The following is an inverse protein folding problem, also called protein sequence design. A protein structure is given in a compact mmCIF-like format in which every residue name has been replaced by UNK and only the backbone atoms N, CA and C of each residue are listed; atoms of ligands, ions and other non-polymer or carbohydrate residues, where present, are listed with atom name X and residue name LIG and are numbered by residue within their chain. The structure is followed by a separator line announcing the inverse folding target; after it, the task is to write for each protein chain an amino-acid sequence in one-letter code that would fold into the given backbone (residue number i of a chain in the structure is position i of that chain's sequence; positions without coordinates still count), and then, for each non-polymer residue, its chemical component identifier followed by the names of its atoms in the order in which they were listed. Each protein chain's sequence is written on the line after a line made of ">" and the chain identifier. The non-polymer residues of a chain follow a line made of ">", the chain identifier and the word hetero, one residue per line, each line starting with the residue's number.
data_IF_149864290419
#
_entry.id   IF_149864290419
#
_cell.length_a   1.000
_cell.length_b   1.000
_cell.length_c   1.000
_cell.angle_alpha   90.00
_cell.angle_beta   90.00
_cell.angle_gamma   90.00
#
_symmetry.space_group_name_H-M   'P 1'
#
loop_
_entity.id
_entity.type
_entity.pdbx_description
1 polymer ?
#
# COMPACT_ATOMS: atom_id res chain seq x y z
N UNK A 1 4.26 -32.85 -18.16
CA UNK A 1 3.64 -32.14 -17.40
C UNK A 1 3.41 -31.98 -16.21
N UNK A 2 4.14 -30.67 -15.87
CA UNK A 2 4.45 -30.84 -14.23
C UNK A 2 3.18 -30.45 -13.66
N UNK A 3 2.27 -31.65 -13.00
CA UNK A 3 1.70 -31.88 -11.90
C UNK A 3 1.53 -30.54 -10.95
N UNK A 4 0.94 -29.84 -10.72
CA UNK A 4 0.49 -28.59 -10.00
C UNK A 4 -0.25 -28.98 -8.64
N UNK A 5 0.92 -29.46 -7.54
CA UNK A 5 1.32 -30.34 -6.11
C UNK A 5 -0.06 -28.98 -5.63
N UNK A 6 -1.18 -29.58 -5.10
CA UNK A 6 -1.73 -28.46 -4.42
C UNK A 6 -1.40 -28.58 -2.46
N UNK A 7 -0.86 -27.10 -2.86
CA UNK A 7 -0.18 -26.43 -1.09
C UNK A 7 -1.62 -26.30 -0.96
N UNK A 8 -1.35 -27.29 0.39
CA UNK A 8 -2.56 -27.17 1.90
C UNK A 8 -2.70 -25.61 2.43
N UNK A 9 -4.12 -25.52 1.97
CA UNK A 9 -4.63 -24.64 3.01
C UNK A 9 -3.88 -23.50 4.26
N UNK A 10 -4.31 -22.98 5.00
CA UNK A 10 -4.52 -22.24 6.44
C UNK A 10 -5.01 -23.02 7.06
N UNK A 11 -5.14 -23.63 8.56
CA UNK A 11 -5.86 -24.08 9.29
C UNK A 11 -6.33 -22.71 10.22
N UNK A 12 -7.49 -22.89 10.79
CA UNK A 12 -7.59 -21.83 11.46
C UNK A 12 -6.89 -21.91 13.05
N UNK A 13 -6.57 -23.11 13.43
CA UNK A 13 -5.42 -23.25 14.34
C UNK A 13 -4.11 -22.22 14.04
N UNK A 14 -3.70 -22.39 12.59
CA UNK A 14 -2.28 -21.69 11.72
C UNK A 14 -2.58 -20.62 12.40
N UNK A 15 -3.91 -19.53 11.52
CA UNK A 15 -4.00 -18.36 12.30
C UNK A 15 -3.81 -17.90 13.49
N UNK A 16 -4.57 -18.77 14.28
CA UNK A 16 -4.12 -18.27 16.15
C UNK A 16 -2.52 -18.84 16.35
N UNK A 17 -1.74 -19.54 15.62
CA UNK A 17 -0.25 -19.88 16.17
C UNK A 17 0.60 -18.83 15.75
N UNK A 18 0.46 -18.24 14.50
CA UNK A 18 1.05 -17.15 13.89
C UNK A 18 1.09 -15.85 14.32
N UNK A 19 -0.29 -15.43 14.98
CA UNK A 19 -1.01 -14.40 16.04
C UNK A 19 0.31 -14.67 17.06
N UNK A 20 0.36 -15.36 17.43
CA UNK A 20 1.20 -16.14 19.06
C UNK A 20 2.41 -15.45 19.19
N UNK A 21 2.74 -16.07 17.77
CA UNK A 21 4.59 -16.02 17.58
C UNK A 21 4.59 -14.29 17.61
N UNK A 22 3.88 -13.50 16.63
CA UNK A 22 4.03 -12.08 16.12
C UNK A 22 3.51 -11.07 16.93
N UNK A 23 3.14 -11.45 18.29
CA UNK A 23 2.71 -10.82 19.06
C UNK A 23 4.35 -10.32 20.00
N UNK A 24 5.15 -11.33 20.01
CA UNK A 24 6.35 -11.06 20.48
C UNK A 24 7.24 -10.89 19.33
N UNK A 25 7.15 -9.72 18.26
CA UNK A 25 7.39 -9.58 17.67
C UNK A 25 7.15 -8.09 17.09
N UNK A 26 7.21 -7.25 17.92
CA UNK A 26 6.31 -5.72 17.72
C UNK A 26 7.07 -5.17 16.15
N UNK A 27 8.44 -5.13 16.20
CA UNK A 27 8.93 -4.59 14.80
C UNK A 27 8.19 -4.82 13.49
N UNK A 28 7.55 -6.09 13.84
CA UNK A 28 6.75 -6.29 12.26
C UNK A 28 5.37 -5.50 11.66
N UNK A 29 5.36 -4.68 12.79
CA UNK A 29 3.82 -3.76 12.10
C UNK A 29 4.20 -2.35 12.76
N UNK A 30 5.47 -1.93 12.59
CA UNK A 30 6.20 -0.58 12.41
C UNK A 30 6.01 0.02 11.00
N UNK A 31 5.69 1.44 11.10
CA UNK A 31 5.74 1.66 9.51
C UNK A 31 7.43 2.68 9.49
N UNK A 32 8.14 2.22 10.48
CA UNK A 32 9.63 3.19 9.85
C UNK A 32 9.94 2.53 8.87
N UNK A 33 10.65 3.16 8.45
CA UNK A 33 10.91 2.92 7.05
C UNK A 33 12.78 3.10 6.60
N UNK A 34 13.44 3.41 7.89
CA UNK A 34 14.89 3.65 8.25
C UNK A 34 15.66 1.86 7.73
N UNK A 35 16.74 2.04 7.00
CA UNK A 35 17.67 1.05 6.63
C UNK A 35 17.73 0.01 7.96
N UNK A 36 18.14 0.21 9.10
CA UNK A 36 18.31 -0.24 10.50
C UNK A 36 16.84 -0.81 10.55
N UNK A 37 16.11 -0.32 10.51
CA UNK A 37 14.49 -0.34 11.00
C UNK A 37 14.18 -1.72 10.12
N UNK A 38 14.41 -1.64 8.63
CA UNK A 38 14.19 -2.56 7.61
C UNK A 38 15.03 -4.11 8.16
N UNK A 39 16.14 -3.99 8.38
CA UNK A 39 16.77 -4.80 8.90
C UNK A 39 16.30 -5.57 10.11
N UNK A 40 15.64 -4.94 11.11
CA UNK A 40 15.03 -5.44 12.10
C UNK A 40 13.88 -6.37 11.90
N UNK A 41 13.16 -5.48 10.70
CA UNK A 41 11.87 -6.00 10.58
C UNK A 41 12.42 -7.13 9.99
N UNK A 42 12.87 -7.83 8.80
CA UNK A 42 13.24 -8.82 8.29
C UNK A 42 13.64 -9.89 9.14
N UNK A 43 15.20 -9.49 10.09
CA UNK A 43 15.16 -10.59 10.66
C UNK A 43 14.10 -11.26 11.80
N UNK A 44 13.34 -9.90 12.06
CA UNK A 44 12.00 -10.63 13.26
C UNK A 44 11.25 -11.78 12.38
N UNK A 45 10.88 -11.34 10.77
CA UNK A 45 10.22 -12.29 10.03
C UNK A 45 11.07 -13.47 9.74
N UNK A 46 12.22 -13.58 9.81
CA UNK A 46 12.78 -14.76 9.96
C UNK A 46 13.18 -15.40 11.16
N UNK A 47 13.02 -15.03 12.45
CA UNK A 47 12.82 -15.66 13.54
C UNK A 47 10.97 -16.19 13.60
N UNK A 48 10.21 -15.05 13.75
CA UNK A 48 9.06 -15.97 13.61
C UNK A 48 8.67 -17.47 12.34
N UNK A 49 9.12 -17.09 11.63
CA UNK A 49 9.51 -18.12 10.66
C UNK A 49 9.58 -19.25 11.14
N UNK A 50 10.79 -19.29 11.47
CA UNK A 50 11.47 -20.46 12.31
C UNK A 50 10.98 -20.93 13.52
N UNK A 51 10.71 -20.02 14.34
CA UNK A 51 9.79 -20.32 15.67
C UNK A 51 8.22 -20.94 14.84
N UNK A 52 7.21 -20.21 13.94
CA UNK A 52 6.09 -20.91 13.14
C UNK A 52 6.53 -22.49 13.20
N UNK A 53 7.42 -22.78 12.12
CA UNK A 53 7.83 -24.28 11.55
C UNK A 53 8.03 -25.16 12.48
N UNK A 54 9.74 -24.77 13.44
CA UNK A 54 9.79 -25.43 14.59
C UNK A 54 8.58 -25.68 15.53
N UNK A 55 7.66 -25.46 15.67
CA UNK A 55 6.13 -25.61 16.70
C UNK A 55 5.11 -25.88 15.32
N UNK A 56 5.09 -26.12 14.40
CA UNK A 56 4.34 -25.94 13.16
C UNK A 56 3.09 -26.97 13.60
N UNK A 57 1.74 -26.58 14.02
CA UNK A 57 0.50 -27.46 14.51
C UNK A 57 0.00 -28.43 13.49
N UNK A 58 -0.08 -27.94 12.33
CA UNK A 58 0.04 -28.59 10.39
C UNK A 58 0.92 -29.52 10.55
N UNK A 59 2.39 -29.66 10.93
CA UNK A 59 3.33 -30.42 10.05
C UNK A 59 3.96 -29.80 9.11
N UNK A 60 3.38 -29.17 8.30
CA UNK A 60 3.72 -28.31 6.92
C UNK A 60 4.87 -27.46 7.46
N UNK A 61 5.74 -27.18 6.69
CA UNK A 61 6.34 -25.90 6.59
C UNK A 61 5.98 -25.20 5.69
N UNK A 62 5.90 -24.05 6.21
CA UNK A 62 5.46 -23.08 5.39
C UNK A 62 6.79 -21.61 5.01
N UNK A 63 6.47 -20.65 3.62
CA UNK A 63 7.82 -20.04 3.94
C UNK A 63 7.63 -18.75 4.23
N UNK A 64 8.54 -18.20 4.23
CA UNK A 64 8.15 -16.81 4.85
C UNK A 64 7.55 -15.52 4.05
N UNK A 65 7.14 -15.83 2.59
CA UNK A 65 6.27 -14.88 2.28
C UNK A 65 4.80 -15.97 2.47
N UNK A 66 4.46 -16.81 2.32
CA UNK A 66 3.11 -17.23 2.87
C UNK A 66 3.00 -16.87 4.35
N UNK A 67 4.02 -16.81 5.37
CA UNK A 67 3.36 -16.31 6.26
C UNK A 67 3.42 -14.71 6.62
N UNK A 68 3.98 -14.10 5.79
CA UNK A 68 3.49 -12.50 5.39
C UNK A 68 2.31 -12.47 5.16
N UNK A 69 1.67 -13.41 3.90
CA UNK A 69 0.49 -13.28 3.20
C UNK A 69 0.07 -13.72 4.07
N UNK A 70 -0.71 -14.35 5.33
CA UNK A 70 -1.36 -15.06 5.85
C UNK A 70 -1.46 -13.45 6.78
N UNK A 71 -0.60 -13.57 7.57
CA UNK A 71 -0.75 -12.14 8.15
C UNK A 71 -1.11 -11.04 7.76
N UNK A 72 -0.98 -10.06 6.58
CA UNK A 72 -2.12 -9.07 5.99
C UNK A 72 -2.95 -9.84 5.59
N UNK A 73 -3.45 -10.77 4.84
CA UNK A 73 -4.97 -11.07 4.99
C UNK A 73 -5.61 -11.32 6.52
N UNK A 74 -5.37 -11.48 7.36
CA UNK A 74 -5.98 -11.34 8.90
C UNK A 74 -6.01 -10.31 9.39
N UNK A 75 -4.67 -9.36 8.89
CA UNK A 75 -5.21 -7.41 8.96
C UNK A 75 -6.35 -7.30 7.93
N UNK A 76 -6.14 -7.48 7.06
CA UNK A 76 -7.67 -7.14 5.90
C UNK A 76 -8.98 -7.73 6.91
N UNK A 77 -8.64 -8.99 7.03
CA UNK A 77 -10.37 -9.64 7.21
C UNK A 77 -10.48 -8.56 8.52
N UNK A 78 -9.69 -8.90 9.57
CA UNK A 78 -10.31 -7.79 10.96
C UNK A 78 -10.37 -6.35 10.36
N UNK A 79 -10.20 -5.95 9.60
CA UNK A 79 -10.63 -4.33 9.13
C UNK A 79 -11.82 -4.73 8.41
N UNK A 80 -12.17 -5.97 8.23
CA UNK A 80 -13.67 -6.01 7.07
C UNK A 80 -14.39 -6.40 8.37
N UNK A 81 -14.65 -7.38 8.90
CA UNK A 81 -15.53 -7.51 10.17
C UNK A 81 -15.64 -6.55 11.00
N UNK A 82 -14.53 -5.64 11.58
CA UNK A 82 -14.94 -4.05 12.29
C UNK A 82 -15.92 -3.19 11.54
N UNK A 83 -15.66 -2.76 10.08
CA UNK A 83 -16.18 -2.37 9.17
C UNK A 83 -18.07 -3.02 8.96
N UNK A 84 -17.60 -4.02 9.05
CA UNK A 84 -19.50 -4.54 8.78
C UNK A 84 -20.17 -4.62 10.37
N UNK A 85 -19.22 -4.70 11.36
CA UNK A 85 -20.15 -4.64 13.15
C UNK A 85 -20.42 -3.09 13.21
N UNK A 86 -19.68 -2.34 12.39
CA UNK A 86 -19.93 -0.75 12.23
C UNK A 86 -21.40 -0.31 11.39
N UNK A 87 -21.55 -1.12 10.60
CA UNK A 87 -22.51 -1.08 9.39
C UNK A 87 -23.75 -1.68 9.87
N UNK A 88 -23.95 -3.02 10.67
CA UNK A 88 -24.80 -3.17 11.42
C UNK A 88 -25.19 -2.63 12.41
N UNK A 89 -24.15 -2.19 13.29
CA UNK A 89 -24.81 -1.73 14.64
C UNK A 89 -25.63 0.27 14.25
N UNK A 90 -24.72 0.56 13.09
CA UNK A 90 -25.64 1.64 12.75
C UNK A 90 -26.96 1.32 11.69
N UNK A 91 -27.88 0.00 11.98
CA UNK A 91 -28.43 -0.26 11.23
C UNK A 91 -30.21 0.26 12.21
N UNK A 92 -31.00 1.29 12.57
CA UNK A 92 -31.71 1.23 12.87
C UNK A 92 -33.22 0.67 13.01
N UNK A 93 -33.56 -0.29 13.59
CA UNK A 93 -34.46 -0.85 13.19
C UNK A 93 -35.11 -2.21 14.07
N UNK A 94 -34.94 -1.99 15.37
CA UNK A 94 -34.92 -3.18 16.61
C UNK A 94 -34.62 -4.40 16.02
N UNK A 95 -33.64 -5.00 15.55
CA UNK A 95 -33.11 -5.92 14.99
C UNK A 95 -31.72 -6.45 15.89
N UNK A 96 -31.76 -7.71 16.27
CA UNK A 96 -30.73 -8.62 17.14
C UNK A 96 -29.19 -7.21 16.89
N UNK A 97 -29.13 -8.06 17.98
CA UNK A 97 -27.52 -7.72 18.71
C UNK A 97 -26.99 -8.15 17.38
N UNK A 98 -25.78 -7.57 17.00
CA UNK A 98 -24.31 -7.80 15.78
C UNK A 98 -24.28 -8.92 16.39
N UNK A 99 -23.51 -9.97 16.27
CA UNK A 99 -22.80 -10.61 16.72
C UNK A 99 -21.26 -10.49 17.05
N UNK A 100 -20.67 -10.63 17.80
CA UNK A 100 -19.40 -10.40 18.71
C UNK A 100 -18.40 -10.40 17.60
N UNK A 101 -17.31 -10.01 17.59
CA UNK A 101 -16.51 -10.04 16.21
C UNK A 101 -15.70 -11.32 17.01
N UNK A 102 -14.56 -11.78 15.71
CA UNK A 102 -13.95 -13.14 16.50
C UNK A 102 -12.46 -11.96 17.45
N UNK A 103 -11.99 -13.11 18.08
CA UNK A 103 -10.92 -13.01 19.17
C UNK A 103 -9.58 -12.59 18.38
N UNK A 104 -9.48 -13.34 17.55
CA UNK A 104 -7.93 -12.81 16.61
C UNK A 104 -8.38 -11.53 16.12
N UNK A 105 -9.44 -11.25 15.46
CA UNK A 105 -9.99 -9.85 14.80
C UNK A 105 -10.33 -8.98 15.63
N UNK A 106 -10.67 -9.09 16.66
CA UNK A 106 -10.34 -7.83 18.07
C UNK A 106 -9.17 -7.22 18.21
N UNK A 107 -7.95 -8.19 18.83
CA UNK A 107 -6.83 -7.89 19.00
C UNK A 107 -5.82 -7.52 18.01
N UNK A 108 -6.51 -8.14 16.86
CA UNK A 108 -5.65 -7.05 15.39
C UNK A 108 -6.26 -5.55 15.27
N UNK A 109 -7.37 -5.45 15.87
CA UNK A 109 -8.18 -4.22 15.35
C UNK A 109 -7.59 -3.34 16.72
N UNK A 110 -7.58 -3.82 18.15
CA UNK A 110 -7.39 -2.96 19.34
C UNK A 110 -5.98 -2.74 19.52
N UNK A 111 -5.11 -3.67 18.85
CA UNK A 111 -3.50 -4.14 19.52
C UNK A 111 -2.80 -3.12 17.88
N UNK A 112 -2.85 -4.10 17.22
CA UNK A 112 -2.25 -4.02 15.75
C UNK A 112 -2.23 -2.87 14.51
N UNK A 113 -3.70 -2.49 14.39
CA UNK A 113 -4.04 -1.58 13.63
C UNK A 113 -3.83 -0.13 13.80
N UNK A 114 -3.26 0.81 13.06
CA UNK A 114 -3.52 2.11 13.53
C UNK A 114 -4.14 3.12 14.07
N UNK A 115 -4.39 3.58 14.92
CA UNK A 115 -5.84 4.70 15.10
C UNK A 115 -6.71 5.35 13.86
N UNK A 116 -5.72 5.91 12.88
CA UNK A 116 -6.47 6.43 12.22
C UNK A 116 -7.00 5.29 10.91
N UNK A 117 -6.39 4.27 10.83
CA UNK A 117 -7.08 2.86 10.25
C UNK A 117 -8.35 2.74 10.68
N UNK A 118 -8.89 2.21 12.04
CA UNK A 118 -10.13 3.08 13.31
C UNK A 118 -10.71 4.17 13.32
N UNK A 119 -10.61 4.85 12.90
CA UNK A 119 -11.64 6.23 12.90
C UNK A 119 -11.78 6.54 11.02
N UNK A 120 -12.97 6.39 10.35
CA UNK A 120 -12.93 7.17 9.20
C UNK A 120 -12.72 8.49 9.52
N UNK A 121 -11.87 9.16 8.65
CA UNK A 121 -11.62 10.65 8.42
C UNK A 121 -13.36 11.10 8.00
N UNK A 122 -13.10 12.29 9.09
CA UNK A 122 -15.01 12.95 8.98
C UNK A 122 -14.54 13.61 7.50
N UNK A 123 -15.32 13.64 6.48
CA UNK A 123 -15.26 14.17 5.34
C UNK A 123 -17.12 15.12 5.62
N UNK A 124 -16.59 16.40 5.70
CA UNK A 124 -17.93 17.32 5.90
C UNK A 124 -18.66 17.34 4.32
N UNK A 125 -18.10 16.63 3.39
CA UNK A 125 -19.38 16.65 1.74
C UNK A 125 -19.74 15.23 1.75
N UNK A 126 -19.55 14.35 2.64
CA UNK A 126 -20.07 12.66 2.52
C UNK A 126 -21.68 12.31 3.57
N UNK A 127 -21.79 13.88 4.02
CA UNK A 127 -23.22 13.81 4.43
C UNK A 127 -24.02 13.80 3.14
N UNK A 128 -24.58 11.87 2.91
CA UNK A 128 -25.60 11.51 2.33
C UNK A 128 -26.87 12.75 2.57
N UNK A 129 -26.74 13.95 1.67
CA UNK A 129 -27.29 15.34 1.26
C UNK A 129 -28.95 14.92 1.42
N UNK A 130 -29.61 15.35 3.10
CA UNK A 130 -30.92 14.85 2.30
C UNK A 130 -31.26 15.95 1.64
N UNK A 131 -32.33 15.60 0.80
CA UNK A 131 -32.64 16.16 -0.41
C UNK A 131 -33.71 17.38 -0.02
N UNK A 132 -32.78 18.16 -0.30
CA UNK A 132 -33.45 19.66 -0.32
C UNK A 132 -33.79 19.49 -1.92
N UNK A 133 -35.46 19.87 -2.17
CA UNK A 133 -35.99 19.70 -3.38
C UNK A 133 -35.62 20.47 -4.01
N UNK A 134 -35.07 20.61 -5.25
CA UNK A 134 -34.43 21.72 -6.06
C UNK A 134 -35.84 22.15 -6.30
N UNK A 135 -35.70 23.58 -5.84
CA UNK A 135 -36.87 24.44 -6.30
C UNK A 135 -36.28 24.95 -8.21
N UNK A 136 -37.16 24.23 -8.87
CA UNK A 136 -37.44 24.37 -10.25
C UNK A 136 -37.93 26.08 -10.36
N UNK A 137 -36.90 26.82 -10.78
CA UNK A 137 -37.37 28.41 -10.80
C UNK A 137 -37.66 28.08 -12.19
N UNK A 138 -38.87 28.12 -12.66
CA UNK A 138 -39.24 28.62 -13.64
C UNK A 138 -39.25 30.15 -14.15
N UNK A 139 -38.22 30.40 -14.78
CA UNK A 139 -38.16 32.05 -15.47
C UNK A 139 -38.77 31.87 -16.89
N UNK A 140 -40.12 32.20 -16.89
CA UNK A 140 -40.57 32.58 -18.38
C UNK A 140 -39.60 33.19 -19.54
N UNK A 141 -39.42 32.13 -20.67
CA UNK A 141 -38.96 32.83 -22.33
C UNK A 141 -40.26 33.90 -22.51
N UNK A 142 -39.46 34.92 -22.67
CA UNK A 142 -39.65 36.26 -23.25
C UNK A 142 -39.06 36.11 -24.92
N UNK A 143 -39.55 36.56 -25.64
CA UNK A 143 -38.76 36.24 -27.18
C UNK A 143 -38.98 37.54 -27.81
N UNK A 144 -36.87 37.83 -27.91
CA UNK A 144 -37.26 39.21 -29.33
C UNK A 144 -35.99 39.13 -29.90
N UNK A 145 -35.54 38.89 -31.24
CA UNK A 145 -35.17 39.54 -32.79
C UNK A 145 -33.50 38.40 -32.34
N UNK A 146 -33.39 37.74 -33.90
CA UNK A 146 -32.20 37.60 -34.36
C UNK A 146 -31.46 39.12 -34.49
N UNK A 147 -30.23 38.79 -34.18
CA UNK A 147 -29.63 39.76 -34.92
C UNK A 147 -28.03 38.37 -35.19
N UNK A 148 -28.10 37.84 -36.09
CA UNK A 148 -26.54 37.42 -36.79
C UNK A 148 -25.16 37.99 -35.98
N UNK A 149 -24.16 37.40 -35.54
CA UNK A 149 -23.44 37.57 -35.16
C UNK A 149 -22.58 36.55 -35.36
N UNK A 150 -21.53 35.87 -36.21
CA UNK A 150 -20.23 35.03 -36.53
C UNK A 150 -19.94 33.72 -35.55
N UNK A 151 -19.78 32.31 -36.12
CA UNK A 151 -19.53 31.24 -35.61
C UNK A 151 -17.69 30.65 -35.11
N UNK A 152 -17.34 32.28 -35.04
CA UNK A 152 -16.39 31.76 -34.56
C UNK A 152 -15.71 32.22 -32.90
N UNK A 153 -15.48 31.61 -31.72
CA UNK A 153 -15.06 32.17 -30.95
C UNK A 153 -15.34 30.87 -29.80
N UNK A 154 -15.67 29.88 -30.17
CA UNK A 154 -15.39 28.87 -28.65
C UNK A 154 -14.39 27.57 -29.01
N UNK A 155 -13.28 27.79 -27.95
CA UNK A 155 -12.71 26.59 -27.63
C UNK A 155 -11.12 27.20 -28.18
N UNK A 156 -10.64 27.59 -26.42
CA UNK A 156 -8.95 26.66 -26.08
C UNK A 156 -8.82 26.29 -24.45
N UNK A 157 -9.34 26.07 -23.88
CA UNK A 157 -9.63 26.07 -22.18
C UNK A 157 -8.71 24.74 -21.78
N UNK A 158 -9.74 23.28 -22.41
CA UNK A 158 -9.79 22.46 -22.23
C UNK A 158 -8.83 21.45 -22.87
N UNK A 159 -8.11 21.80 -23.93
CA UNK A 159 -7.41 21.06 -24.91
C UNK A 159 -5.88 21.73 -24.29
N UNK A 160 -5.69 22.81 -23.59
CA UNK A 160 -4.08 23.36 -23.28
C UNK A 160 -3.67 22.52 -21.95
N UNK A 161 -5.01 22.17 -21.00
CA UNK A 161 -4.30 21.45 -19.73
C UNK A 161 -4.24 20.06 -19.66
N UNK A 162 -4.59 19.45 -21.04
CA UNK A 162 -4.08 18.03 -21.45
C UNK A 162 -2.78 17.75 -22.21
N UNK A 163 -2.54 18.93 -23.00
CA UNK A 163 -1.18 18.82 -23.64
C UNK A 163 -0.35 19.37 -22.29
N UNK A 164 -0.48 20.61 -21.52
CA UNK A 164 0.74 20.62 -20.08
C UNK A 164 0.69 19.80 -19.46
N UNK A 165 0.05 18.54 -19.24
CA UNK A 165 0.09 17.25 -18.27
C UNK A 165 1.02 16.55 -18.97
N UNK A 166 0.97 15.73 -20.18
CA UNK A 166 2.13 15.36 -20.98
C UNK A 166 3.65 15.85 -20.60
N UNK A 167 3.59 17.43 -21.41
CA UNK A 167 5.04 17.97 -21.42
C UNK A 167 5.49 17.81 -19.84
N UNK A 168 4.81 17.74 -18.30
CA UNK A 168 5.18 17.68 -16.90
C UNK A 168 5.50 16.28 -17.09
N UNK A 169 5.05 15.53 -17.59
CA UNK A 169 5.44 14.06 -17.71
C UNK A 169 6.52 13.56 -18.35
N UNK A 170 6.77 14.05 -19.16
CA UNK A 170 7.86 13.90 -20.70
C UNK A 170 9.37 14.19 -19.74
N UNK A 171 8.71 15.74 -19.10
CA UNK A 171 10.12 16.13 -18.40
C UNK A 171 10.24 15.52 -17.08
N UNK A 172 9.93 15.34 -16.40
CA UNK A 172 10.09 14.20 -15.04
C UNK A 172 10.67 13.07 -15.15
N UNK A 173 10.21 12.46 -16.94
CA UNK A 173 10.94 10.97 -17.27
C UNK A 173 12.35 11.38 -18.07
N UNK A 174 12.77 12.69 -18.76
CA UNK A 174 14.11 12.66 -18.79
C UNK A 174 14.82 13.34 -18.08
N UNK A 175 14.62 14.20 -16.69
CA UNK A 175 15.06 14.06 -15.18
C UNK A 175 15.21 12.68 -14.46
N UNK A 176 14.54 11.76 -14.73
CA UNK A 176 14.59 10.92 -13.91
C UNK A 176 15.55 9.95 -14.81
N UNK A 177 15.64 10.09 -15.98
CA UNK A 177 16.89 9.36 -17.17
C UNK A 177 18.10 9.93 -17.10
N UNK A 178 18.49 11.28 -16.68
CA UNK A 178 19.55 12.14 -16.58
C UNK A 178 20.29 12.00 -15.13
N UNK A 179 19.35 11.79 -14.42
CA UNK A 179 20.02 11.22 -12.71
C UNK A 179 20.39 9.93 -12.74
N UNK A 180 19.72 8.58 -13.60
CA UNK A 180 20.09 7.63 -13.48
C UNK A 180 21.77 7.42 -14.66
N UNK A 181 21.88 8.05 -15.58
CA UNK A 181 23.12 8.24 -16.36
C UNK A 181 24.07 9.03 -15.48
N UNK A 182 23.88 9.96 -14.39
CA UNK A 182 24.74 10.52 -13.93
C UNK A 182 25.54 9.22 -12.44
N UNK A 183 24.69 8.94 -12.53
CA UNK A 183 24.60 7.21 -11.48
C UNK A 183 25.38 6.10 -11.74
N UNK A 184 25.26 6.30 -12.95
CA UNK A 184 25.79 5.33 -13.72
C UNK A 184 27.65 5.31 -13.75
N UNK A 185 27.73 6.99 -14.51
CA UNK A 185 28.83 7.44 -14.79
C UNK A 185 29.80 7.50 -13.64
N UNK A 186 29.47 8.13 -12.78
CA UNK A 186 30.12 7.92 -10.83
C UNK A 186 30.26 6.42 -10.40
N UNK A 187 29.71 5.09 -10.99
CA UNK A 187 30.19 3.83 -10.41
C UNK A 187 30.94 3.34 -11.44
N UNK A 188 30.96 3.95 -12.90
CA UNK A 188 31.72 3.57 -13.50
C UNK A 188 33.46 4.21 -13.51
N UNK A 189 33.51 5.68 -13.04
CA UNK A 189 34.58 5.84 -12.45
C UNK A 189 35.04 5.61 -11.10
N UNK A 190 34.27 5.27 -10.63
CA UNK A 190 34.82 4.68 -9.02
C UNK A 190 35.80 3.48 -9.35
N UNK A 191 34.59 2.08 -10.42
CA UNK A 191 35.21 0.89 -10.66
C UNK A 191 36.75 1.50 -11.74
N UNK A 192 36.86 2.03 -12.08
CA UNK A 192 38.34 2.14 -13.23
C UNK A 192 39.11 2.93 -11.86
N UNK A 193 38.92 3.69 -11.21
CA UNK A 193 39.66 4.15 -9.74
C UNK A 193 40.41 3.27 -9.31
N UNK A 194 38.72 2.32 -8.64
CA UNK A 194 39.24 0.90 -7.68
C UNK A 194 40.01 -0.13 -8.26
N UNK A 195 40.60 -0.03 -9.95
CA UNK A 195 40.97 -0.81 -9.87
C UNK A 195 42.40 -0.09 -10.93
N UNK A 196 42.57 0.73 -10.68
CA UNK A 196 43.88 1.94 -11.01
C UNK A 196 44.98 2.00 -9.78
N UNK A 197 43.87 1.77 -8.74
CA UNK A 197 44.52 2.07 -7.35
C UNK A 197 44.83 0.73 -7.06
N UNK A 198 44.43 -0.35 -7.11
CA UNK A 198 44.80 -1.83 -7.38
C UNK A 198 46.26 -2.58 -7.99
N UNK A 199 46.55 -1.62 -9.29
CA UNK A 199 47.10 -2.14 -10.41
C UNK A 199 48.47 -1.33 -9.68
N UNK A 200 48.82 0.12 -8.89
CA UNK A 200 50.24 0.76 -8.54
C UNK A 200 50.72 -0.33 -7.53
N UNK A 201 49.71 -0.89 -6.38
CA UNK A 201 50.33 -1.64 -5.31
C UNK A 201 51.22 -3.39 -6.42
N UNK A 202 51.52 -3.45 -7.74
CA UNK A 202 52.01 -4.61 -8.12
C UNK A 202 53.26 -4.31 -8.51
N UNK A 203 54.04 -3.54 -8.37
CA UNK A 203 55.42 -3.39 -9.37
C UNK A 203 56.15 -4.14 -8.26
N UNK A 204 56.94 -4.91 -9.13
CA UNK A 204 58.27 -5.65 -8.70
C UNK A 204 59.79 -4.96 -8.85
N UNK A 205 59.95 -4.62 -7.38
CA UNK A 205 61.07 -4.43 -7.25
C UNK A 205 62.08 -5.11 -8.33
N UNK A 206 62.68 -4.91 -9.12
CA UNK A 206 63.98 -5.23 -10.21
C UNK A 206 64.83 -5.56 -8.82
N UNK A 207 65.80 -6.27 -8.31
CA UNK A 207 67.28 -6.54 -7.81
C UNK A 207 68.08 -6.03 -8.68
N UNK A 208 68.92 -4.73 -8.07
CA UNK A 208 70.24 -4.30 -8.16
C UNK A 208 71.38 -5.20 -8.65
#
# INVERSE_FOLDING_TARGET
>A
MNERVKKENFSSGDEVHLEEIVKEHPEVESRRYDADYMHKKNNAWKMIHEAYNSSCPSGNTRSLDQLKGLWNRLKVKATQDRDQQRKKAKKTGGGEKPPEMDELSNYINEVVLPPHAKSPLHNPFDSDSEGKPLEVRTEKLVPTSRENLDPEQSLPKAKKRKADFYDHLLEMAQKEHDIKMRIFQMMEWKLKHECEQMWIGLLPQLPA
#
